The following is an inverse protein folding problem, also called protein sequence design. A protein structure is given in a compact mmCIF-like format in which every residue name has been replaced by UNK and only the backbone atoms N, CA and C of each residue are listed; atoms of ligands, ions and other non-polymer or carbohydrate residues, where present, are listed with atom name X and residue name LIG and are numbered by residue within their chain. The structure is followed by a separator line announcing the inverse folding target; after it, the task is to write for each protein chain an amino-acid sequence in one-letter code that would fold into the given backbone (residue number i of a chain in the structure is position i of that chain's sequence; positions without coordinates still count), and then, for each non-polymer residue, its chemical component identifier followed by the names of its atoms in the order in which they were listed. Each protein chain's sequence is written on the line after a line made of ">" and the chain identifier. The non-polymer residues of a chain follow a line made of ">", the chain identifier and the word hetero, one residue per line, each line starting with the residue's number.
data_IF_029204120592
#
_entry.id   IF_029204120592
#
_cell.length_a   1.000
_cell.length_b   1.000
_cell.length_c   1.000
_cell.angle_alpha   90.00
_cell.angle_beta   90.00
_cell.angle_gamma   90.00
#
_symmetry.space_group_name_H-M   'P 1'
#
loop_
_entity.id
_entity.type
_entity.pdbx_description
1 polymer ?
#
# COMPACT_ATOMS: atom_id res chain seq x y z
N UNK A 1 -9.12 17.58 -16.11
CA UNK A 1 -7.70 16.70 -15.71
C UNK A 1 -8.66 15.81 -14.77
N UNK A 2 -8.06 14.33 -14.68
CA UNK A 2 -8.25 13.26 -14.30
C UNK A 2 -8.33 13.03 -12.57
N UNK A 3 -9.21 12.75 -11.69
CA UNK A 3 -8.61 12.88 -10.27
C UNK A 3 -7.33 11.74 -10.67
N UNK A 4 -6.71 11.23 -10.75
CA UNK A 4 -5.57 10.62 -10.43
C UNK A 4 -4.89 11.62 -10.88
N UNK A 5 -4.69 12.56 -11.87
CA UNK A 5 -3.58 13.00 -12.23
C UNK A 5 -3.54 14.44 -11.58
N UNK A 6 -4.87 15.23 -10.88
CA UNK A 6 -4.56 16.13 -9.76
C UNK A 6 -4.24 15.24 -8.57
N UNK A 7 -4.27 14.67 -8.01
CA UNK A 7 -3.74 13.62 -7.10
C UNK A 7 -2.36 14.02 -6.82
N UNK A 8 -2.13 13.14 -8.09
CA UNK A 8 -0.45 12.81 -8.60
C UNK A 8 0.23 14.67 -8.33
N UNK A 9 -0.81 15.64 -8.71
CA UNK A 9 -0.09 16.77 -8.95
C UNK A 9 0.36 17.29 -7.76
N UNK A 10 -0.54 16.91 -6.49
CA UNK A 10 -0.47 17.55 -5.12
C UNK A 10 0.16 16.88 -4.51
N UNK A 11 0.30 15.71 -4.54
CA UNK A 11 1.00 14.93 -3.56
C UNK A 11 2.30 14.95 -4.66
N UNK A 12 3.17 14.88 -5.69
CA UNK A 12 4.11 15.46 -5.74
C UNK A 12 4.88 16.99 -5.46
N UNK A 13 3.87 17.64 -5.67
CA UNK A 13 4.27 19.23 -5.45
C UNK A 13 4.79 19.50 -3.64
N UNK A 14 3.96 18.78 -2.53
CA UNK A 14 3.90 18.69 -1.24
C UNK A 14 4.99 17.85 -0.75
N UNK A 15 5.66 17.02 -1.99
CA UNK A 15 6.74 16.00 -1.40
C UNK A 15 5.89 15.10 -0.05
N UNK A 16 4.72 14.26 -0.77
CA UNK A 16 3.71 13.49 -0.11
C UNK A 16 3.49 12.10 -0.76
N UNK A 17 4.08 10.96 -0.42
CA UNK A 17 4.46 9.75 -0.76
C UNK A 17 3.09 8.77 -0.25
N UNK A 18 3.38 7.82 -0.63
CA UNK A 18 2.53 5.94 -0.58
C UNK A 18 3.75 5.57 0.19
N UNK A 19 3.40 4.33 0.84
CA UNK A 19 4.22 3.45 2.14
C UNK A 19 3.48 2.28 1.24
N UNK A 20 4.75 1.68 1.95
CA UNK A 20 4.77 0.40 1.34
C UNK A 20 5.85 -0.62 2.21
N UNK A 21 5.18 -1.17 3.47
CA UNK A 21 5.93 -1.77 4.94
C UNK A 21 6.69 -3.23 4.50
N UNK A 22 7.75 -3.55 5.08
CA UNK A 22 8.51 -5.08 4.60
C UNK A 22 9.76 -5.10 5.48
N UNK A 23 9.88 -6.17 5.69
CA UNK A 23 11.35 -6.59 6.21
C UNK A 23 12.48 -6.43 5.93
N UNK A 24 13.32 -5.49 6.01
CA UNK A 24 14.76 -5.04 5.54
C UNK A 24 15.66 -6.33 5.58
N UNK A 25 15.11 -7.57 5.64
CA UNK A 25 15.87 -8.63 4.46
C UNK A 25 15.30 -8.81 3.52
N UNK A 26 14.22 -8.36 3.01
CA UNK A 26 13.69 -8.27 1.73
C UNK A 26 14.56 -6.83 1.02
N UNK A 27 15.08 -6.27 1.40
CA UNK A 27 15.76 -5.05 0.80
C UNK A 27 16.69 -5.16 -0.23
N UNK A 28 17.23 -6.11 -0.34
CA UNK A 28 18.48 -6.83 -1.40
C UNK A 28 17.39 -7.08 -2.88
N UNK A 29 16.42 -7.84 -2.55
CA UNK A 29 15.87 -8.17 -3.57
C UNK A 29 15.01 -7.13 -4.02
N UNK A 30 14.63 -6.03 -2.99
CA UNK A 30 13.82 -5.22 -3.62
C UNK A 30 14.45 -3.70 -4.54
N UNK A 31 15.89 -3.91 -4.08
CA UNK A 31 16.90 -3.63 -4.82
C UNK A 31 17.06 -3.88 -6.19
N UNK A 32 17.14 -4.95 -6.38
CA UNK A 32 17.08 -5.46 -7.75
C UNK A 32 16.18 -5.45 -8.48
N UNK A 33 14.85 -5.70 -8.07
CA UNK A 33 13.80 -5.90 -9.06
C UNK A 33 12.56 -4.84 -9.01
N UNK A 34 12.71 -4.17 -7.90
CA UNK A 34 11.50 -3.46 -7.07
C UNK A 34 10.80 -4.43 -6.86
N UNK A 35 9.09 -3.44 -6.27
CA UNK A 35 8.42 -4.23 -5.13
C UNK A 35 7.65 -4.80 -6.38
N UNK A 36 7.65 -6.28 -5.70
CA UNK A 36 6.48 -7.15 -7.23
C UNK A 36 5.50 -7.97 -6.33
N UNK A 37 4.42 -8.21 -6.44
CA UNK A 37 3.63 -8.96 -5.91
C UNK A 37 3.43 -10.12 -5.61
N UNK A 38 2.88 -10.77 -5.09
CA UNK A 38 2.95 -11.82 -4.25
C UNK A 38 3.19 -13.22 -5.49
N UNK A 39 1.95 -13.34 -6.78
CA UNK A 39 1.95 -13.66 -7.57
C UNK A 39 3.23 -13.69 -8.55
N UNK A 40 3.47 -12.24 -8.87
CA UNK A 40 4.53 -12.20 -10.02
C UNK A 40 5.78 -12.81 -8.80
N UNK A 41 6.38 -12.57 -8.10
CA UNK A 41 7.47 -13.22 -7.17
C UNK A 41 7.21 -14.96 -7.38
N UNK A 42 6.22 -15.72 -7.42
CA UNK A 42 5.99 -16.99 -7.52
C UNK A 42 6.68 -17.17 -9.03
N UNK A 43 6.14 -16.77 -9.54
CA UNK A 43 6.04 -16.37 -11.37
C UNK A 43 7.33 -16.58 -12.07
N UNK A 44 8.01 -15.38 -11.20
CA UNK A 44 9.77 -15.19 -11.53
C UNK A 44 10.89 -15.94 -10.33
N UNK A 45 10.49 -17.00 -9.47
CA UNK A 45 11.17 -17.15 -8.58
C UNK A 45 11.79 -16.66 -7.52
N UNK A 46 11.18 -15.29 -7.49
CA UNK A 46 12.02 -14.26 -6.64
C UNK A 46 10.71 -14.14 -5.37
N UNK A 47 11.00 -15.11 -4.50
CA UNK A 47 10.51 -15.19 -3.11
C UNK A 47 10.83 -14.18 -2.12
N UNK A 48 9.96 -13.47 -1.51
CA UNK A 48 10.56 -12.78 -0.24
C UNK A 48 11.29 -13.45 0.83
N UNK A 49 12.42 -13.35 1.21
CA UNK A 49 12.91 -13.87 2.61
C UNK A 49 11.86 -13.84 3.83
N UNK A 50 11.24 -12.89 3.92
CA UNK A 50 10.01 -12.24 4.95
C UNK A 50 9.14 -12.08 4.13
N UNK A 51 8.06 -12.78 4.24
CA UNK A 51 6.57 -11.79 3.63
C UNK A 51 5.98 -11.22 4.72
N UNK A 52 5.04 -10.30 4.77
CA UNK A 52 4.07 -9.57 5.85
C UNK A 52 3.21 -9.92 5.62
N UNK A 53 2.50 -10.82 5.05
CA UNK A 53 1.54 -11.50 5.13
C UNK A 53 1.48 -13.09 5.45
N UNK A 54 0.54 -13.66 6.59
CA UNK A 54 0.35 -14.90 7.00
C UNK A 54 0.30 -15.46 5.95
N UNK A 55 -0.36 -17.37 6.41
CA UNK A 55 -0.50 -18.33 5.47
C UNK A 55 -2.30 -17.58 4.95
N UNK A 56 -2.91 -17.36 5.91
CA UNK A 56 -4.27 -17.04 5.88
C UNK A 56 -4.44 -15.62 5.17
N UNK A 57 -3.67 -14.78 4.99
CA UNK A 57 -3.84 -13.29 4.68
C UNK A 57 -3.03 -13.57 3.06
N UNK A 58 -1.86 -14.53 2.60
CA UNK A 58 -1.97 -14.88 1.83
C UNK A 58 -2.81 -15.63 0.87
N UNK A 59 -3.41 -16.71 1.76
CA UNK A 59 -4.18 -17.58 1.04
C UNK A 59 -5.47 -16.70 0.56
N UNK A 60 -6.26 -15.38 1.20
CA UNK A 60 -7.34 -14.90 0.76
C UNK A 60 -6.96 -14.02 0.18
N UNK A 61 -5.66 -13.33 -0.24
CA UNK A 61 -5.54 -12.77 -1.23
C UNK A 61 -5.40 -13.30 -2.28
N UNK A 62 -4.89 -14.55 -2.48
CA UNK A 62 -5.15 -15.71 -4.13
C UNK A 62 -6.34 -16.27 -4.05
N UNK A 63 -6.73 -16.16 -3.43
CA UNK A 63 -9.03 -16.62 -3.81
C UNK A 63 -9.26 -15.37 -4.27
N UNK A 64 -9.06 -14.42 -3.72
CA UNK A 64 -9.82 -12.99 -4.45
C UNK A 64 -8.91 -12.54 -5.50
N UNK A 65 -7.82 -12.81 -5.64
CA UNK A 65 -6.84 -12.42 -6.84
C UNK A 65 -5.66 -10.89 -6.22
N UNK A 66 -6.08 -10.63 -5.20
CA UNK A 66 -5.13 -9.37 -4.73
C UNK A 66 -4.15 -9.75 -4.69
N UNK A 67 -3.29 -10.86 -4.60
CA UNK A 67 -1.66 -11.58 -4.60
C UNK A 67 -1.46 -10.96 -6.27
N UNK A 68 -2.04 -10.70 -6.87
CA UNK A 68 -1.41 -9.81 -8.24
C UNK A 68 -1.15 -8.60 -8.36
N UNK A 69 -1.54 -7.85 -7.15
CA UNK A 69 -1.06 -6.50 -6.68
C UNK A 69 -0.14 -6.56 -5.84
N UNK A 70 0.94 -5.22 -5.91
CA UNK A 70 1.24 -5.05 -4.58
C UNK A 70 0.48 -3.54 -3.84
N UNK A 71 0.73 -3.84 -2.66
CA UNK A 71 -0.58 -3.22 -1.83
C UNK A 71 0.45 -1.86 -1.16
N UNK A 72 -0.08 -0.77 -1.01
CA UNK A 72 0.31 0.36 -0.78
C UNK A 72 -0.65 0.82 0.29
N UNK A 73 0.16 1.72 1.25
CA UNK A 73 -1.13 2.70 2.17
C UNK A 73 -0.34 4.18 2.33
N UNK A 74 -1.37 5.15 2.69
CA UNK A 74 -1.31 6.43 2.60
C UNK A 74 -0.39 6.92 3.70
N UNK A 75 -0.15 5.96 4.86
CA UNK A 75 0.21 5.94 5.79
C UNK A 75 1.95 5.51 6.13
N UNK A 76 2.68 6.26 6.66
CA UNK A 76 3.85 5.03 7.81
C UNK A 76 3.29 4.49 8.82
N UNK A 77 2.42 4.03 8.77
CA UNK A 77 1.78 3.78 10.13
C UNK A 77 0.23 2.50 9.44
N UNK A 78 0.56 1.14 9.41
CA UNK A 78 -0.45 0.31 9.16
C UNK A 78 -0.47 -0.50 10.19
N UNK A 79 -2.17 -1.05 10.47
CA UNK A 79 -2.24 -2.12 11.10
C UNK A 79 -1.86 -3.86 11.13
N UNK A 80 -1.87 -4.01 9.67
CA UNK A 80 -0.96 -5.21 9.34
C UNK A 80 0.04 -5.41 9.74
N UNK A 81 1.19 -4.48 9.26
CA UNK A 81 2.29 -3.86 9.61
C UNK A 81 2.94 -4.26 11.43
N UNK A 82 2.05 -3.90 12.28
CA UNK A 82 2.11 -4.37 13.75
C UNK A 82 1.83 -5.42 14.01
N UNK A 83 0.75 -6.17 13.52
CA UNK A 83 0.18 -7.74 13.86
C UNK A 83 1.05 -8.36 13.11
N UNK A 84 1.87 -7.94 12.10
CA UNK A 84 2.74 -9.15 11.39
C UNK A 84 4.12 -9.31 12.65
N UNK A 85 4.39 -7.99 13.15
CA UNK A 85 5.86 -7.51 13.88
C UNK A 85 5.60 -8.51 15.19
N UNK A 86 4.38 -8.20 15.60
CA UNK A 86 4.26 -9.16 17.16
C UNK A 86 3.73 -10.60 16.72
N UNK A 87 3.27 -10.88 15.75
CA UNK A 87 3.57 -12.50 15.19
C UNK A 87 5.07 -13.31 14.81
N UNK A 88 6.06 -12.13 15.08
CA UNK A 88 7.25 -12.62 14.77
C UNK A 88 7.47 -12.94 13.33
N UNK A 89 6.98 -12.27 11.90
CA UNK A 89 6.93 -12.40 10.60
C UNK A 89 7.99 -11.44 9.87
N UNK A 90 7.90 -10.21 10.76
CA UNK A 90 8.55 -9.04 10.48
C UNK A 90 9.71 -8.81 12.14
N UNK A 91 10.88 -9.10 11.56
CA UNK A 91 11.56 -8.56 12.58
C UNK A 91 11.84 -7.62 12.87
N UNK A 92 12.53 -6.88 11.61
CA UNK A 92 12.70 -5.26 11.31
C UNK A 92 11.93 -4.41 10.44
N UNK A 93 10.89 -3.69 10.45
CA UNK A 93 10.17 -3.41 9.46
C UNK A 93 11.00 -1.98 9.11
N UNK A 94 10.76 -1.66 7.90
CA UNK A 94 10.96 -0.03 7.01
C UNK A 94 9.53 -0.20 6.35
N UNK A 95 9.04 1.31 6.51
CA UNK A 95 8.40 1.97 4.93
C UNK A 95 9.41 2.43 4.52
N UNK A 96 9.01 1.63 3.19
CA UNK A 96 9.38 2.43 1.71
C UNK A 96 8.43 3.33 1.23
N UNK A 97 9.29 4.41 0.76
CA UNK A 97 8.16 5.73 0.28
C UNK A 97 8.07 5.25 -1.19
N UNK A 98 6.99 5.73 -1.32
CA UNK A 98 6.48 5.55 -2.84
C UNK A 98 5.44 6.63 -3.46
N UNK A 99 6.87 7.04 -4.91
CA UNK A 99 6.31 8.06 -5.67
C UNK A 99 5.11 8.11 -6.36
N UNK A 100 3.86 8.97 -6.18
CA UNK A 100 2.41 9.38 -6.22
C UNK A 100 2.48 9.12 -7.81
N UNK A 101 3.52 8.60 -8.43
CA UNK A 101 3.78 8.29 -9.81
C UNK A 101 2.80 7.19 -10.54
N UNK A 102 3.17 6.24 -9.19
CA UNK A 102 2.74 4.88 -9.02
C UNK A 102 0.96 4.69 -9.49
N UNK A 103 0.41 5.67 -8.98
CA UNK A 103 -0.73 5.84 -9.72
C UNK A 103 -1.15 5.57 -10.69
N UNK A 104 -0.23 6.33 -11.73
CA UNK A 104 -0.75 6.43 -13.53
C UNK A 104 -0.45 4.94 -13.76
N UNK A 105 -0.04 3.67 -13.18
CA UNK A 105 -0.26 2.53 -13.49
C UNK A 105 -1.07 2.13 -14.26
N UNK A 106 -1.76 1.47 -15.31
CA UNK A 106 -2.49 0.86 -15.64
C UNK A 106 -3.04 -0.32 -14.82
N UNK A 107 -4.28 0.13 -14.57
CA UNK A 107 -5.26 -1.42 -13.77
C UNK A 107 -5.24 -0.79 -12.24
N UNK A 108 -4.21 0.30 -11.83
CA UNK A 108 -4.78 1.11 -10.67
C UNK A 108 -5.78 1.05 -9.81
N UNK A 109 -5.90 0.03 -8.63
CA UNK A 109 -7.26 -0.33 -7.96
C UNK A 109 -7.38 0.57 -6.70
N UNK A 110 -7.97 1.37 -6.24
CA UNK A 110 -7.82 1.40 -4.59
C UNK A 110 -9.25 0.46 -3.75
N UNK A 111 -8.98 0.65 -2.91
CA UNK A 111 -10.12 -0.15 -1.35
C UNK A 111 -9.76 0.80 -0.65
N UNK A 112 -11.21 0.90 0.27
CA UNK A 112 -11.43 1.84 1.55
C UNK A 112 -11.32 0.88 3.01
N UNK A 113 -10.68 -0.40 2.67
CA UNK A 113 -10.60 -1.13 3.98
C UNK A 113 -9.41 -1.39 3.52
N UNK A 114 -8.60 -2.43 4.45
CA UNK A 114 -8.02 -3.92 3.97
C UNK A 114 -8.24 -4.84 3.34
N UNK A 115 -7.49 -4.95 2.13
CA UNK A 115 -8.00 -5.42 1.15
C UNK A 115 -8.13 -7.26 1.39
N UNK A 116 -8.11 -7.75 2.21
CA UNK A 116 -7.60 -9.23 2.30
C UNK A 116 -9.59 -9.69 3.49
N UNK A 117 -9.86 -8.41 3.33
CA UNK A 117 -11.60 -8.41 3.97
C UNK A 117 -12.35 -9.12 3.30
N UNK A 118 -13.51 -10.02 3.32
CA UNK A 118 -14.13 -10.71 2.61
C UNK A 118 -15.31 -9.98 1.94
N UNK A 119 -15.80 -8.35 2.94
CA UNK A 119 -16.57 -7.10 1.95
C UNK A 119 -15.25 -6.14 1.67
N UNK A 120 -14.22 -6.41 0.74
CA UNK A 120 -13.70 -5.69 0.66
C UNK A 120 -14.03 -5.40 -1.05
N UNK A 121 -14.09 -4.55 -1.72
CA UNK A 121 -14.27 -3.93 -2.98
C UNK A 121 -13.56 -2.89 -4.04
N UNK A 122 -12.63 -3.20 -4.38
CA UNK A 122 -11.71 -2.45 -5.11
C UNK A 122 -11.93 -2.04 -6.10
N UNK A 123 -11.48 -0.46 -6.53
CA UNK A 123 -12.60 -0.29 -7.52
C UNK A 123 -11.28 1.03 -8.34
N UNK A 124 -11.23 0.84 -9.60
CA UNK A 124 -10.66 2.18 -10.27
C UNK A 124 -10.25 3.43 -9.45
N UNK A 125 -9.16 3.27 -9.09
CA UNK A 125 -8.11 4.74 -8.78
C UNK A 125 -8.78 5.90 -9.11
N UNK A 126 -9.34 6.04 -10.50
CA UNK A 126 -9.98 7.36 -10.57
C UNK A 126 -11.55 7.38 -10.31
N UNK A 127 -12.21 6.60 -10.01
CA UNK A 127 -13.65 6.40 -9.19
C UNK A 127 -13.55 6.11 -8.12
N UNK A 128 -12.60 6.20 -7.08
CA UNK A 128 -12.25 6.12 -5.58
C UNK A 128 -11.75 7.16 -4.77
N UNK A 129 -10.79 7.80 -5.24
CA UNK A 129 -9.85 9.00 -4.72
C UNK A 129 -10.83 9.81 -5.03
N UNK A 130 -12.30 10.44 -4.94
CA UNK A 130 -12.87 11.29 -5.03
C UNK A 130 -14.27 11.24 -3.76
N UNK A 131 -13.94 9.92 -2.99
CA UNK A 131 -14.61 9.06 -2.16
C UNK A 131 -14.04 8.99 -0.66
N UNK A 132 -12.54 9.17 -1.25
CA UNK A 132 -11.58 8.72 0.15
C UNK A 132 -12.00 10.07 0.86
N UNK A 133 -11.84 10.09 2.32
CA UNK A 133 -11.34 11.24 2.89
C UNK A 133 -9.42 11.57 3.08
N UNK A 134 -9.20 12.17 1.79
CA UNK A 134 -8.05 12.68 1.87
C UNK A 134 -7.67 14.09 2.96
N UNK A 135 -8.48 14.47 2.77
CA UNK A 135 -8.65 15.67 3.82
C UNK A 135 -7.77 15.20 5.44
N UNK A 136 -8.77 14.37 5.72
CA UNK A 136 -8.39 13.47 7.34
C UNK A 136 -6.73 13.56 7.09
N UNK A 137 -6.23 12.81 5.42
CA UNK A 137 -4.94 11.88 5.64
C UNK A 137 -3.48 13.27 5.46
N UNK A 138 -4.29 14.74 4.38
CA UNK A 138 -3.07 15.42 4.07
C UNK A 138 -3.16 16.98 4.51
N UNK A 139 -4.01 16.96 5.25
CA UNK A 139 -4.19 18.25 6.56
C UNK A 139 -4.31 18.34 7.39
N UNK A 140 -3.39 19.01 8.21
CA UNK A 140 -3.36 19.64 10.02
C UNK A 140 -5.18 19.17 10.46
N UNK A 141 -4.99 18.20 11.27
CA UNK A 141 -6.34 17.86 12.24
C UNK A 141 -5.98 17.74 13.40
N UNK A 142 -7.01 18.19 14.44
CA UNK A 142 -7.01 17.72 15.80
C UNK A 142 -6.89 16.61 16.48
N UNK A 143 -5.51 15.89 16.24
CA UNK A 143 -5.64 14.16 16.65
C UNK A 143 -6.50 14.00 18.31
N UNK A 144 -6.62 15.30 18.62
CA UNK A 144 -7.44 14.89 20.05
C UNK A 144 -9.19 14.90 19.88
N UNK A 145 -9.59 15.40 19.17
CA UNK A 145 -11.04 15.16 18.49
C UNK A 145 -11.66 13.73 18.74
N UNK A 146 -12.07 12.94 19.07
CA UNK A 146 -12.47 11.38 18.51
C UNK A 146 -13.15 11.03 17.55
N UNK A 147 -13.28 12.28 16.58
CA UNK A 147 -14.43 12.23 14.97
C UNK A 147 -13.18 12.43 14.46
N UNK A 148 -12.34 13.03 14.54
CA UNK A 148 -11.00 12.81 13.98
C UNK A 148 -10.08 11.49 13.80
N UNK A 149 -9.95 11.21 15.19
CA UNK A 149 -9.03 9.83 15.48
C UNK A 149 -9.93 8.49 14.51
N UNK A 150 -11.59 8.88 14.71
CA UNK A 150 -12.04 7.60 14.01
C UNK A 150 -11.74 7.30 12.65
N UNK A 151 -11.96 9.08 11.86
CA UNK A 151 -11.95 9.01 10.93
C UNK A 151 -10.03 9.06 9.94
N UNK A 152 -9.10 9.08 10.95
CA UNK A 152 -7.57 8.51 10.77
C UNK A 152 -7.64 6.84 11.41
N UNK A 153 -8.36 5.99 11.98
CA UNK A 153 -8.51 4.83 11.80
C UNK A 153 -8.82 3.81 11.10
N UNK A 154 -10.25 4.93 10.04
CA UNK A 154 -10.81 4.50 8.81
C UNK A 154 -9.72 4.49 8.02
N UNK A 155 -9.46 5.70 7.60
CA UNK A 155 -8.01 6.24 6.33
C UNK A 155 -6.23 5.33 6.61
N UNK A 156 -6.44 4.82 7.80
CA UNK A 156 -5.32 3.93 7.55
C UNK A 156 -5.30 2.65 7.22
N UNK A 157 -6.85 2.31 7.17
CA UNK A 157 -7.11 1.09 6.33
C UNK A 157 -6.87 0.97 4.96
N UNK A 158 -6.92 2.04 3.90
CA UNK A 158 -6.99 2.58 3.15
C UNK A 158 -6.11 1.91 2.18
N UNK A 159 -6.19 1.05 1.06
CA UNK A 159 -5.03 0.59 0.34
C UNK A 159 -5.07 0.54 -1.25
N UNK A 160 -3.45 0.80 -1.66
CA UNK A 160 -3.62 1.34 -3.42
C UNK A 160 -3.28 -0.27 -3.57
N UNK A 161 -3.34 -0.20 -5.23
CA UNK A 161 -3.28 -1.72 -5.00
C UNK A 161 -2.73 -1.40 -6.50
N UNK A 162 -1.39 -1.86 -7.08
CA UNK A 162 -0.36 -1.44 -7.88
C UNK A 162 -0.40 -3.08 -8.49
N UNK A 163 -0.81 -3.54 -10.00
CA UNK A 163 -1.01 -4.66 -10.80
C UNK A 163 0.71 -5.24 -10.94
N UNK A 164 0.91 -5.96 -10.61
CA UNK A 164 2.10 -7.30 -10.65
C UNK A 164 3.43 -6.51 -10.05
N UNK A 165 4.12 -5.43 -10.01
CA UNK A 165 5.09 -4.66 -9.86
C UNK A 165 4.85 -3.04 -9.43
N UNK A 166 5.87 -2.46 -8.87
CA UNK A 166 6.43 -1.16 -8.78
C UNK A 166 7.96 -1.11 -9.03
N UNK A 167 8.03 -0.34 -10.37
CA UNK A 167 9.49 -0.40 -10.85
C UNK A 167 10.71 0.93 -9.45
N UNK A 168 11.84 0.49 -9.64
CA UNK A 168 13.27 0.60 -8.64
C UNK A 168 12.59 2.46 -8.50
N UNK A 169 12.79 2.91 -9.59
CA UNK A 169 12.94 4.85 -10.01
C UNK A 169 11.59 5.12 -8.83
N UNK A 170 10.47 3.96 -8.91
CA UNK A 170 9.41 4.84 -7.72
C UNK A 170 9.41 4.86 -6.73
N UNK A 171 10.19 4.30 -6.37
CA UNK A 171 11.00 3.84 -4.71
C UNK A 171 11.87 4.76 -3.90
N UNK A 172 11.62 5.65 -3.42
CA UNK A 172 12.44 6.72 -3.00
C UNK A 172 13.43 6.39 -2.08
N UNK A 173 14.64 7.16 -2.20
CA UNK A 173 15.39 6.70 -1.32
C UNK A 173 16.23 5.00 -1.31
N UNK A 174 15.74 4.35 -2.41
CA UNK A 174 16.22 2.35 -1.95
C UNK A 174 17.36 2.45 -2.18
#
# INVERSE_FOLDING_TARGET
>A
MSNVEKLVEILSKSRNYFYHFTDTRNLPLIRESGLLSMRFQREQQRVAIAPGGNDWSQDADRRSGMDGYVHLCFFNDHPMEWIARQQGRIEQSVFLKISPQVLRSPGTMIVDTVSNRADADPKPAESMISKLDLKVIYTRTDWKDPVVQERLRTAKKYEILIPNQIAKDLIVGL
#
